data_IF_359094767451
#
_entry.id   IF_359094767451
#
_cell.length_a   1.000
_cell.length_b   1.000
_cell.length_c   1.000
_cell.angle_alpha   90.00
_cell.angle_beta   90.00
_cell.angle_gamma   90.00
#
_symmetry.space_group_name_H-M   'P 1'
#
loop_
_entity.id
_entity.type
_entity.pdbx_description
1 polymer ?
#
# COMPACT_ATOMS: atom_id res chain seq x y z
N UNK A 1 -15.62 -13.01 57.28
CA UNK A 1 -16.68 -13.92 58.55
C UNK A 1 -16.72 -15.10 57.14
N UNK A 2 -15.64 -16.03 56.99
CA UNK A 2 -15.99 -17.75 57.21
C UNK A 2 -16.97 -18.71 56.80
N UNK A 3 -17.11 -19.59 56.43
CA UNK A 3 -15.76 -20.69 56.34
C UNK A 3 -16.13 -21.51 55.45
N UNK A 4 -14.82 -22.60 54.69
CA UNK A 4 -14.92 -23.57 53.84
C UNK A 4 -15.81 -24.99 54.09
N UNK A 5 -16.10 -25.53 53.04
CA UNK A 5 -16.07 -26.85 52.92
C UNK A 5 -15.43 -27.51 51.83
N UNK A 6 -14.67 -28.03 52.21
CA UNK A 6 -14.02 -29.67 52.49
C UNK A 6 -14.44 -30.13 51.50
N UNK A 7 -13.26 -31.19 50.87
CA UNK A 7 -12.93 -32.28 49.98
C UNK A 7 -13.93 -33.35 50.30
N UNK A 8 -14.67 -34.47 48.91
CA UNK A 8 -14.92 -35.56 49.83
C UNK A 8 -14.40 -36.62 48.32
N UNK A 9 -12.97 -37.04 48.57
CA UNK A 9 -12.47 -38.20 47.76
C UNK A 9 -13.12 -39.31 47.75
N UNK A 10 -13.66 -39.72 46.89
CA UNK A 10 -14.22 -41.37 46.46
C UNK A 10 -13.99 -41.68 45.28
N UNK A 11 -12.81 -42.83 45.60
CA UNK A 11 -11.77 -43.52 44.74
C UNK A 11 -12.41 -44.82 44.61
N UNK A 12 -12.02 -45.28 42.80
CA UNK A 12 -11.95 -46.61 42.24
C UNK A 12 -12.97 -47.56 42.01
N UNK A 13 -13.09 -48.31 41.09
CA UNK A 13 -12.76 -49.48 40.80
C UNK A 13 -12.89 -49.23 39.09
N UNK A 14 -11.67 -49.66 38.43
CA UNK A 14 -11.17 -50.30 37.23
C UNK A 14 -11.92 -51.25 36.27
N UNK A 15 -12.47 -51.02 35.49
CA UNK A 15 -13.22 -52.47 34.48
C UNK A 15 -12.38 -52.69 32.57
N UNK A 16 -10.88 -52.75 32.65
CA UNK A 16 -11.04 -53.11 31.25
C UNK A 16 -11.50 -53.84 30.61
N UNK A 17 -11.94 -53.38 29.10
CA UNK A 17 -12.24 -54.09 27.82
C UNK A 17 -11.95 -53.74 27.47
N UNK A 18 -10.89 -54.28 26.42
CA UNK A 18 -10.29 -54.25 25.07
C UNK A 18 -11.35 -54.46 24.11
N UNK A 19 -11.57 -53.33 23.10
CA UNK A 19 -12.19 -53.94 21.76
C UNK A 19 -11.50 -52.84 20.69
N UNK A 20 -10.80 -53.03 19.48
CA UNK A 20 -10.39 -52.22 18.83
C UNK A 20 -11.85 -52.31 17.60
N UNK A 21 -11.93 -50.42 17.01
CA UNK A 21 -13.28 -50.50 16.75
C UNK A 21 -13.02 -49.45 16.14
N UNK A 22 -13.02 -48.52 14.77
CA UNK A 22 -12.94 -47.76 13.69
C UNK A 22 -12.96 -46.39 14.16
N UNK A 23 -12.24 -45.72 13.84
CA UNK A 23 -13.02 -44.28 13.04
C UNK A 23 -12.88 -43.35 13.79
N UNK A 24 -12.47 -42.04 14.26
CA UNK A 24 -12.28 -41.03 14.05
C UNK A 24 -10.80 -40.16 15.13
N UNK A 25 -10.06 -39.58 14.09
CA UNK A 25 -8.95 -38.94 14.50
C UNK A 25 -8.45 -37.92 15.44
N UNK A 26 -8.20 -37.79 16.37
CA UNK A 26 -8.25 -37.10 17.31
C UNK A 26 -6.12 -36.94 16.95
N UNK A 27 -5.65 -36.08 16.38
CA UNK A 27 -4.22 -35.59 16.45
C UNK A 27 -3.79 -34.03 16.48
N UNK A 28 -3.82 -33.48 17.75
CA UNK A 28 -2.87 -32.18 18.09
C UNK A 28 -1.60 -32.58 16.95
N UNK A 29 -1.15 -31.94 16.81
CA UNK A 29 0.14 -31.72 15.72
C UNK A 29 0.24 -30.21 15.78
N UNK A 30 0.68 -29.85 16.83
CA UNK A 30 2.66 -29.13 16.44
C UNK A 30 2.74 -28.73 15.67
N UNK A 31 3.12 -26.92 16.03
CA UNK A 31 3.70 -26.03 15.40
C UNK A 31 4.28 -26.92 14.04
N UNK A 32 4.13 -26.59 13.04
CA UNK A 32 5.60 -26.06 11.70
C UNK A 32 5.95 -24.68 12.13
N UNK A 33 7.33 -25.29 11.43
CA UNK A 33 7.82 -23.50 11.52
C UNK A 33 7.06 -23.15 10.03
N UNK A 34 6.55 -21.50 10.68
CA UNK A 34 6.26 -20.78 9.42
C UNK A 34 7.93 -20.93 8.43
N UNK A 35 7.74 -21.45 7.23
CA UNK A 35 8.76 -21.34 6.30
C UNK A 35 8.83 -19.56 5.97
N UNK A 36 9.53 -18.89 6.47
CA UNK A 36 9.54 -17.28 5.96
C UNK A 36 9.43 -17.38 4.31
N UNK A 37 8.74 -17.42 3.46
CA UNK A 37 7.92 -17.00 2.41
C UNK A 37 8.60 -15.84 2.15
N UNK A 38 9.77 -15.04 2.30
CA UNK A 38 10.58 -13.76 1.92
C UNK A 38 10.27 -14.10 0.27
N UNK A 39 8.82 -13.53 0.14
CA UNK A 39 9.06 -13.42 -1.45
C UNK A 39 9.85 -12.20 -1.51
N UNK A 40 11.21 -12.74 -2.50
CA UNK A 40 11.98 -11.97 -2.92
C UNK A 40 11.20 -10.42 -3.92
N UNK A 41 10.91 -9.64 -3.29
CA UNK A 41 10.87 -8.44 -3.55
C UNK A 41 11.80 -8.33 -4.91
N UNK A 42 11.61 -8.54 -6.03
CA UNK A 42 12.10 -8.45 -7.30
C UNK A 42 12.51 -6.91 -6.99
N UNK A 43 13.42 -6.22 -7.15
CA UNK A 43 13.90 -5.02 -6.72
C UNK A 43 13.32 -4.15 -8.31
N UNK A 44 12.30 -4.17 -8.35
CA UNK A 44 12.00 -4.05 -9.86
C UNK A 44 12.02 -1.94 -9.90
N UNK A 45 13.31 -1.59 -10.47
CA UNK A 45 13.49 -0.29 -10.70
C UNK A 45 12.73 0.55 -11.15
N UNK A 46 12.35 1.76 -10.00
CA UNK A 46 11.03 2.12 -9.50
C UNK A 46 10.76 3.08 -10.81
N UNK A 47 11.53 3.47 -11.93
CA UNK A 47 11.38 4.88 -12.98
C UNK A 47 10.86 3.03 -14.34
N UNK A 48 10.73 2.00 -14.35
CA UNK A 48 10.33 1.12 -15.34
C UNK A 48 9.28 0.91 -15.09
N UNK A 49 8.83 0.52 -13.24
CA UNK A 49 7.40 0.50 -13.12
C UNK A 49 6.71 1.30 -13.44
N UNK A 50 5.86 0.98 -14.35
CA UNK A 50 4.40 1.94 -14.31
C UNK A 50 3.08 2.20 -13.97
N UNK A 51 3.13 0.99 -13.11
CA UNK A 51 1.92 0.74 -12.08
C UNK A 51 0.77 0.17 -13.06
N UNK A 52 -0.58 0.31 -12.22
CA UNK A 52 -1.66 -0.60 -12.44
C UNK A 52 -2.46 0.17 -12.69
N UNK A 53 -3.09 0.82 -14.64
CA UNK A 53 -4.16 1.51 -14.57
C UNK A 53 -3.97 1.41 -16.37
N UNK A 54 -4.44 2.34 -16.68
CA UNK A 54 -5.29 3.03 -18.15
C UNK A 54 -3.90 3.67 -18.87
N UNK A 55 -2.71 4.41 -18.28
CA UNK A 55 -1.90 4.63 -18.61
C UNK A 55 -0.72 3.93 -18.62
N UNK A 56 -0.35 3.52 -20.23
CA UNK A 56 0.29 2.97 -20.47
C UNK A 56 1.74 3.07 -21.45
N UNK A 57 1.66 4.29 -21.85
CA UNK A 57 2.61 4.99 -22.38
C UNK A 57 2.25 6.77 -22.33
N UNK A 58 3.59 7.57 -22.12
CA UNK A 58 3.40 9.26 -22.66
C UNK A 58 4.42 9.19 -23.46
N UNK A 59 4.49 9.88 -24.04
CA UNK A 59 5.27 11.18 -24.83
C UNK A 59 5.25 12.62 -24.52
N UNK A 60 6.39 12.60 -24.01
CA UNK A 60 6.86 13.78 -22.96
C UNK A 60 7.71 15.21 -23.63
N UNK A 61 7.39 15.93 -24.40
CA UNK A 61 7.98 16.94 -25.27
C UNK A 61 8.87 18.09 -23.96
N UNK A 62 9.47 19.12 -24.61
CA UNK A 62 9.74 20.14 -23.36
C UNK A 62 8.46 20.36 -22.70
N UNK A 63 9.15 21.17 -21.25
CA UNK A 63 8.21 21.75 -20.39
C UNK A 63 6.99 23.08 -21.19
N UNK A 64 5.99 22.50 -20.77
CA UNK A 64 5.18 23.50 -21.27
C UNK A 64 4.20 24.20 -20.11
N UNK A 65 5.03 25.56 -19.91
CA UNK A 65 4.48 26.23 -18.54
C UNK A 65 3.28 26.59 -18.23
N UNK A 66 2.32 26.91 -19.22
CA UNK A 66 1.00 27.12 -19.26
C UNK A 66 0.33 25.40 -18.63
N UNK A 67 0.71 24.52 -18.62
CA UNK A 67 -0.15 23.62 -18.83
C UNK A 67 0.43 23.09 -17.20
N UNK A 68 1.74 23.69 -16.88
CA UNK A 68 2.28 23.63 -15.37
C UNK A 68 1.59 24.22 -14.51
N UNK A 69 0.72 25.65 -15.12
CA UNK A 69 0.27 26.55 -14.27
C UNK A 69 -1.23 26.28 -14.01
N UNK A 70 -1.60 25.28 -15.11
CA UNK A 70 -3.18 24.51 -14.66
C UNK A 70 -3.03 23.57 -13.91
N UNK A 71 -1.91 23.11 -14.11
CA UNK A 71 -1.34 21.38 -13.41
C UNK A 71 -1.46 21.85 -11.60
N UNK A 72 -0.96 23.02 -11.54
CA UNK A 72 -0.58 23.46 -10.39
C UNK A 72 -1.88 24.37 -9.95
N UNK A 73 -3.05 25.15 -10.56
CA UNK A 73 -4.17 24.93 -9.91
C UNK A 73 -4.98 24.16 -9.55
N UNK A 74 -4.92 23.00 -10.27
CA UNK A 74 -5.54 21.97 -9.67
C UNK A 74 -4.97 21.10 -8.78
N UNK A 75 -3.40 20.92 -8.31
CA UNK A 75 -3.01 20.20 -7.20
C UNK A 75 -3.20 21.27 -6.15
N UNK A 76 -3.63 22.61 -6.54
CA UNK A 76 -3.40 23.36 -5.22
C UNK A 76 -5.08 23.23 -5.01
N UNK A 77 -6.15 22.78 -5.81
CA UNK A 77 -7.06 22.56 -5.37
C UNK A 77 -7.91 21.26 -4.86
N UNK A 78 -6.85 20.26 -5.56
CA UNK A 78 -7.03 18.44 -5.06
C UNK A 78 -6.68 18.01 -4.33
N UNK A 79 -4.75 18.34 -4.05
CA UNK A 79 -3.52 17.58 -3.79
C UNK A 79 -3.29 18.27 -2.21
N UNK A 80 -3.03 19.44 -2.03
CA UNK A 80 -2.63 20.00 -1.46
C UNK A 80 -3.01 19.84 0.01
N UNK A 81 -4.21 19.43 0.93
CA UNK A 81 -4.66 19.00 2.17
C UNK A 81 -4.08 17.62 2.08
N UNK A 82 -3.15 16.79 1.63
CA UNK A 82 -2.57 15.61 1.51
C UNK A 82 -1.10 15.86 1.04
N UNK A 83 -0.57 16.56 0.62
CA UNK A 83 0.87 16.96 -0.10
C UNK A 83 0.92 18.24 -0.07
N UNK A 84 2.80 18.22 0.66
CA UNK A 84 3.27 19.13 -0.24
C UNK A 84 4.85 19.04 -1.40
N UNK A 85 5.16 20.06 -1.99
CA UNK A 85 6.38 20.07 -2.86
C UNK A 85 7.15 20.04 -2.17
N UNK A 86 7.79 20.42 -0.97
CA UNK A 86 9.20 19.99 -0.34
C UNK A 86 9.21 19.20 0.94
N UNK A 87 8.10 19.29 1.45
CA UNK A 87 8.22 18.49 2.59
C UNK A 87 6.78 16.87 2.84
N UNK A 88 7.46 16.32 3.91
CA UNK A 88 5.90 15.34 4.54
C UNK A 88 5.22 15.83 4.86
N UNK A 89 3.69 15.78 4.46
CA UNK A 89 2.81 15.84 5.57
C UNK A 89 1.87 14.10 5.37
N UNK A 90 0.07 14.49 5.11
CA UNK A 90 -0.02 12.96 5.03
C UNK A 90 -0.03 11.71 4.29
N UNK A 91 0.90 12.68 2.95
CA UNK A 91 1.19 11.82 1.48
C UNK A 91 2.88 12.01 1.92
N UNK A 92 3.55 11.60 1.00
CA UNK A 92 4.93 11.93 0.80
C UNK A 92 5.20 13.41 0.23
N UNK A 93 6.55 13.78 0.28
CA UNK A 93 7.05 15.11 -0.19
C UNK A 93 6.73 14.75 -2.04
N UNK A 94 6.65 15.89 -2.69
CA UNK A 94 6.24 15.66 -3.93
C UNK A 94 7.52 15.69 -5.11
N UNK A 95 8.61 16.95 -4.41
CA UNK A 95 9.54 17.05 -4.74
C UNK A 95 10.21 16.07 -5.57
N UNK A 96 10.87 16.35 -7.18
CA UNK A 96 11.62 15.33 -7.71
C UNK A 96 10.80 13.60 -7.78
N UNK A 97 9.40 13.83 -7.74
CA UNK A 97 8.67 12.71 -8.05
C UNK A 97 9.15 11.44 -9.40
N UNK A 98 9.03 12.96 -10.32
CA UNK A 98 9.34 12.52 -12.06
C UNK A 98 10.89 11.54 -11.78
N UNK A 99 11.45 12.04 -10.85
CA UNK A 99 12.53 11.64 -11.37
C UNK A 99 12.80 10.16 -10.53
N UNK A 100 11.95 9.50 -9.53
CA UNK A 100 12.05 8.70 -8.40
C UNK A 100 10.75 7.62 -9.42
N UNK A 101 9.72 8.05 -10.25
CA UNK A 101 8.63 7.44 -10.69
C UNK A 101 8.57 7.62 -11.79
N UNK A 102 8.12 6.62 -12.65
CA UNK A 102 7.50 6.98 -13.87
C UNK A 102 6.35 7.79 -14.39
N UNK A 103 6.43 9.00 -15.26
CA UNK A 103 5.25 9.64 -15.78
C UNK A 103 3.90 8.68 -15.42
N UNK A 104 3.72 7.28 -16.15
CA UNK A 104 2.54 6.72 -16.31
C UNK A 104 2.60 6.48 -14.71
N UNK A 105 3.35 5.66 -13.91
CA UNK A 105 3.19 5.46 -12.40
C UNK A 105 2.45 6.34 -12.13
N UNK A 106 2.98 8.07 -12.00
CA UNK A 106 2.53 8.67 -11.51
C UNK A 106 0.93 9.40 -11.96
N UNK A 107 0.70 9.45 -12.96
CA UNK A 107 -0.71 9.51 -13.58
C UNK A 107 -1.27 8.63 -12.78
N UNK A 108 -1.19 6.91 -13.64
CA UNK A 108 -2.34 5.68 -12.88
C UNK A 108 -2.38 5.92 -11.18
N UNK A 109 -1.13 6.49 -10.41
CA UNK A 109 -1.70 6.73 -8.73
C UNK A 109 -2.54 7.88 -9.10
N UNK A 110 -2.44 8.93 -9.14
CA UNK A 110 -3.73 10.23 -9.20
C UNK A 110 -4.91 9.28 -9.84
N UNK A 111 -5.28 8.86 -10.69
CA UNK A 111 -6.34 8.23 -11.58
C UNK A 111 -6.82 7.22 -10.83
N UNK A 112 -6.26 5.99 -10.09
CA UNK A 112 -6.71 5.16 -9.81
C UNK A 112 -6.05 4.33 -8.45
N UNK A 113 -6.07 5.23 -7.45
CA UNK A 113 -5.13 5.01 -6.25
C UNK A 113 -5.56 3.84 -5.32
N UNK A 114 -6.66 3.45 -5.14
CA UNK A 114 -7.41 2.28 -4.81
C UNK A 114 -6.90 0.95 -5.13
N UNK A 115 -7.09 1.03 -6.55
CA UNK A 115 -6.46 -0.04 -7.59
C UNK A 115 -4.92 -0.16 -7.87
N UNK A 116 -4.16 1.01 -7.57
CA UNK A 116 -2.78 0.82 -7.60
C UNK A 116 -2.27 0.50 -6.39
N UNK A 117 -3.16 0.89 -4.63
CA UNK A 117 -2.57 0.12 -3.61
C UNK A 117 -2.96 -1.61 -3.71
N UNK A 118 -3.89 -1.66 -4.51
CA UNK A 118 -4.37 -2.89 -4.24
C UNK A 118 -3.76 -4.10 -5.39
N UNK A 119 -3.00 -3.58 -5.83
CA UNK A 119 -2.31 -4.18 -6.88
C UNK A 119 -0.51 -4.19 -7.09
N UNK A 120 -0.29 -2.87 -7.19
CA UNK A 120 1.26 -2.30 -7.23
C UNK A 120 2.04 -2.80 -6.10
N UNK A 121 2.99 -2.90 -6.03
CA UNK A 121 4.22 -3.51 -4.83
C UNK A 121 4.39 -2.18 -4.20
N UNK A 122 4.65 -0.96 -5.15
CA UNK A 122 5.23 0.01 -4.65
C UNK A 122 4.17 0.74 -3.99
N UNK A 123 3.23 0.95 -4.43
CA UNK A 123 1.35 1.67 -3.77
C UNK A 123 1.72 1.35 -2.25
N UNK A 124 1.49 -0.54 -2.54
CA UNK A 124 1.48 -0.46 -0.97
C UNK A 124 2.15 -0.55 -0.16
N UNK A 125 3.63 -0.43 -0.53
CA UNK A 125 4.39 0.17 0.77
C UNK A 125 4.87 1.48 0.99
N UNK A 126 3.82 2.40 0.04
CA UNK A 126 3.58 3.76 0.45
C UNK A 126 2.41 3.49 1.12
N UNK A 127 1.38 2.94 0.76
CA UNK A 127 0.41 3.19 1.94
C UNK A 127 1.00 2.25 3.30
N UNK A 128 1.73 1.75 3.32
CA UNK A 128 2.09 1.19 4.76
C UNK A 128 3.03 1.83 5.45
N UNK A 129 4.08 2.91 4.83
CA UNK A 129 4.81 3.92 5.51
C UNK A 129 3.74 5.21 5.55
N UNK A 130 2.93 5.64 5.28
CA UNK A 130 1.77 6.98 5.54
C UNK A 130 0.83 6.47 5.74
N UNK A 131 0.10 5.50 6.45
CA UNK A 131 -1.01 4.85 6.55
C UNK A 131 -2.58 5.62 6.26
N UNK A 132 -2.14 6.44 5.62
CA UNK A 132 -3.44 7.31 4.96
C UNK A 132 -3.42 6.86 3.85
N UNK A 133 -4.52 6.08 2.83
CA UNK A 133 -4.86 5.67 1.77
C UNK A 133 -4.85 6.88 0.93
N UNK A 134 -4.30 7.19 -0.25
CA UNK A 134 -5.03 8.42 -1.23
C UNK A 134 -6.40 8.43 -2.03
N UNK A 135 -7.24 9.12 -1.26
CA UNK A 135 -9.09 9.20 -1.78
C UNK A 135 -8.64 9.86 -3.43
N UNK A 136 -9.26 8.62 -4.28
CA UNK A 136 -9.57 9.30 -6.12
C UNK A 136 -9.97 10.22 -5.67
N UNK A 137 -9.40 11.70 -6.23
CA UNK A 137 -10.08 12.78 -6.86
C UNK A 137 -10.68 13.52 -7.73
N UNK A 138 -11.02 12.33 -8.47
CA UNK A 138 -11.87 11.75 -9.23
C UNK A 138 -11.34 12.89 -10.85
N UNK A 139 -10.14 13.58 -11.10
CA UNK A 139 -9.34 13.40 -12.09
C UNK A 139 -9.48 12.66 -13.36
N UNK A 140 -9.86 13.49 -14.52
CA UNK A 140 -10.10 13.01 -15.79
C UNK A 140 -8.19 12.38 -16.65
N UNK A 141 -7.66 11.98 -17.32
CA UNK A 141 -6.76 11.63 -17.67
C UNK A 141 -6.28 13.00 -18.14
N UNK A 142 -6.66 13.91 -19.06
CA UNK A 142 -5.77 15.17 -19.11
C UNK A 142 -5.68 15.92 -17.60
N UNK A 143 -6.62 16.44 -16.81
CA UNK A 143 -6.32 16.77 -15.44
C UNK A 143 -5.15 15.93 -14.80
N UNK A 144 -4.58 14.95 -14.95
CA UNK A 144 -3.56 14.54 -14.16
C UNK A 144 -2.54 14.34 -15.44
N UNK A 145 -2.21 14.90 -16.86
CA UNK A 145 -1.41 15.09 -17.23
C UNK A 145 -1.03 16.74 -17.40
N UNK A 146 -1.62 17.64 -16.75
CA UNK A 146 -1.45 19.12 -16.38
C UNK A 146 -1.09 18.65 -14.83
N UNK A 147 -1.50 18.17 -13.64
CA UNK A 147 -0.94 17.43 -12.33
C UNK A 147 0.47 17.03 -12.88
N UNK A 148 1.24 16.03 -13.41
CA UNK A 148 1.96 15.84 -14.14
C UNK A 148 2.88 16.83 -14.77
N UNK A 149 2.77 17.46 -15.55
CA UNK A 149 3.00 18.57 -16.06
C UNK A 149 3.83 19.93 -14.83
N UNK A 150 2.99 19.73 -13.95
CA UNK A 150 3.40 20.58 -12.96
C UNK A 150 4.50 19.92 -12.52
N UNK A 151 4.27 18.53 -11.88
CA UNK A 151 5.59 18.01 -11.64
C UNK A 151 6.42 18.01 -11.87
N UNK A 152 6.69 18.08 -13.14
CA UNK A 152 8.14 17.76 -14.05
C UNK A 152 8.68 19.19 -13.80
N UNK A 153 7.87 20.44 -13.22
CA UNK A 153 8.74 21.54 -12.87
C UNK A 153 9.20 21.75 -11.33
N UNK A 154 9.32 20.61 -10.97
CA UNK A 154 9.62 20.41 -9.34
C UNK A 154 10.36 19.65 -9.09
N UNK A 155 12.17 19.21 -9.61
CA UNK A 155 12.94 18.34 -9.87
C UNK A 155 14.02 18.41 -8.52
N UNK A 156 13.98 19.66 -7.89
CA UNK A 156 14.58 19.67 -6.74
C UNK A 156 14.28 20.86 -5.71
N UNK A 157 14.68 20.53 -4.54
CA UNK A 157 14.00 21.31 -3.40
C UNK A 157 14.78 22.87 -4.03
N UNK A 158 14.93 23.57 -4.60
CA UNK A 158 15.91 25.21 -5.18
C UNK A 158 14.71 25.87 -5.87
N UNK A 159 13.74 24.86 -6.44
CA UNK A 159 12.75 24.60 -7.04
C UNK A 159 11.20 25.59 -6.29
N UNK A 160 11.40 25.95 -5.47
CA UNK A 160 9.73 26.71 -4.62
C UNK A 160 10.22 27.90 -4.27
#
# INVERSE_FOLDING_TARGET
MNLKIKVLAVAIIAAVITSCGGEGKKEDKVSAPVEEQKTVVEETDPLKDKGVGPITNITLDEIDQAKADEGKAIFTAKCTACHKISKRLIGPALVGVTTRRSPEWIMNMILNPEKMVAENAIAKALLAEYVAPMANQNLTEAEARLVLEYFRTKTSAEDE
#
